data_IF_355286578968
#
_entry.id   IF_355286578968
#
_cell.length_a   1.000
_cell.length_b   1.000
_cell.length_c   1.000
_cell.angle_alpha   90.00
_cell.angle_beta   90.00
_cell.angle_gamma   90.00
#
_symmetry.space_group_name_H-M   'P 1'
#
loop_
_entity.id
_entity.type
_entity.pdbx_description
1 polymer ?
#
# COMPACT_ATOMS: atom_id res chain seq x y z
N UNK A 1 -25.84 3.88 10.88
CA UNK A 1 -25.22 5.06 11.15
C UNK A 1 -23.68 4.79 11.59
N UNK A 2 -22.53 5.46 10.13
CA UNK A 2 -21.45 5.48 10.64
C UNK A 2 -20.69 4.63 10.21
N UNK A 3 -20.30 4.60 8.64
CA UNK A 3 -18.80 4.47 8.11
C UNK A 3 -18.66 5.63 7.46
N UNK A 4 -17.92 6.73 7.65
CA UNK A 4 -17.66 7.37 7.11
C UNK A 4 -16.05 7.08 6.30
N UNK A 5 -16.11 6.64 4.90
CA UNK A 5 -15.43 6.72 4.09
C UNK A 5 -14.18 7.94 4.27
N UNK A 6 -13.06 7.60 5.06
CA UNK A 6 -12.20 8.23 5.35
C UNK A 6 -11.49 8.63 4.59
N UNK A 7 -11.08 9.08 3.23
CA UNK A 7 -10.45 9.11 2.38
C UNK A 7 -9.29 10.14 2.79
N UNK A 8 -8.46 10.22 3.65
CA UNK A 8 -7.37 11.53 3.84
C UNK A 8 -6.21 11.51 2.86
N UNK A 9 -6.18 12.61 2.03
CA UNK A 9 -5.30 12.55 1.25
C UNK A 9 -4.29 13.95 1.81
N UNK A 10 -3.08 13.76 2.31
CA UNK A 10 -2.11 14.86 2.98
C UNK A 10 -0.65 15.11 2.36
N UNK A 11 -0.13 15.72 2.30
CA UNK A 11 1.62 16.19 1.58
C UNK A 11 1.89 15.28 2.84
N UNK A 12 3.02 14.29 2.16
CA UNK A 12 3.81 13.39 2.64
C UNK A 12 5.22 13.94 3.14
N UNK A 13 5.01 14.36 4.30
CA UNK A 13 6.46 15.09 4.93
C UNK A 13 7.43 13.57 5.07
N UNK A 14 8.81 14.24 4.19
CA UNK A 14 9.70 13.75 4.58
C UNK A 14 10.32 11.95 4.72
N UNK A 15 9.35 11.30 4.68
CA UNK A 15 8.70 9.69 5.23
C UNK A 15 9.32 8.50 4.21
N UNK A 16 9.00 7.35 4.58
CA UNK A 16 8.84 6.35 4.07
C UNK A 16 8.32 6.73 2.20
N UNK A 17 8.51 6.52 1.01
CA UNK A 17 7.60 6.90 -0.38
C UNK A 17 8.25 5.90 -1.41
N UNK A 18 7.79 6.49 -2.59
CA UNK A 18 7.80 5.09 -3.82
C UNK A 18 9.58 5.84 -4.02
N UNK A 19 10.26 4.32 -4.32
CA UNK A 19 12.01 3.91 -4.87
C UNK A 19 11.92 4.20 -6.22
N UNK A 20 12.76 4.94 -7.22
CA UNK A 20 12.81 5.12 -8.25
C UNK A 20 13.25 3.51 -8.76
N UNK A 21 12.94 3.22 -9.93
CA UNK A 21 13.36 1.95 -10.06
C UNK A 21 12.32 0.76 -9.57
N UNK A 22 11.21 1.27 -9.39
CA UNK A 22 10.76 0.02 -8.30
C UNK A 22 9.31 0.73 -8.24
N UNK A 23 8.44 -0.50 -8.76
CA UNK A 23 6.95 0.06 -9.23
C UNK A 23 6.08 0.28 -8.04
N UNK A 24 6.15 -0.38 -7.03
CA UNK A 24 5.48 -1.11 -5.34
C UNK A 24 6.63 -1.33 -4.51
N UNK A 25 6.65 -0.47 -3.43
CA UNK A 25 7.76 -0.99 -2.38
C UNK A 25 6.80 -0.64 -1.20
N UNK A 26 6.58 -1.96 -0.25
CA UNK A 26 5.58 -2.17 1.02
C UNK A 26 6.49 -1.39 1.85
N UNK A 27 5.85 -0.52 2.53
CA UNK A 27 6.47 0.31 4.15
C UNK A 27 6.27 -0.31 5.24
N UNK A 28 6.69 -0.09 6.41
CA UNK A 28 6.74 -0.52 7.62
C UNK A 28 5.42 -0.60 8.33
N UNK A 29 4.91 -1.11 9.02
CA UNK A 29 3.50 -0.53 9.58
C UNK A 29 4.29 0.03 11.20
N UNK A 30 5.15 0.09 11.77
CA UNK A 30 5.45 0.67 12.52
C UNK A 30 7.04 -0.02 12.89
N UNK A 31 7.72 0.83 13.93
CA UNK A 31 9.07 0.85 14.25
C UNK A 31 9.21 0.23 15.70
N UNK A 32 9.57 -1.01 16.02
CA UNK A 32 9.90 -1.43 17.20
C UNK A 32 11.41 -1.65 17.88
N UNK A 33 11.48 -0.49 18.85
CA UNK A 33 12.86 0.07 18.75
C UNK A 33 13.90 0.22 17.90
N UNK A 34 13.36 1.16 16.68
CA UNK A 34 13.94 1.41 15.69
C UNK A 34 14.31 0.37 14.43
N UNK A 35 13.73 -1.26 14.74
CA UNK A 35 13.88 -1.96 13.66
C UNK A 35 12.02 -1.61 12.61
N UNK A 36 12.37 -1.89 11.60
CA UNK A 36 11.16 -1.77 10.57
C UNK A 36 10.25 -2.83 11.28
N UNK A 37 9.11 -2.87 11.32
CA UNK A 37 7.99 -4.21 11.64
C UNK A 37 7.42 -3.82 10.37
N UNK A 38 7.32 -5.30 9.65
CA UNK A 38 6.07 -5.42 8.24
C UNK A 38 5.24 -6.40 8.99
N UNK A 39 3.74 -6.27 8.17
CA UNK A 39 2.87 -7.29 8.45
C UNK A 39 3.51 -8.59 7.83
N UNK A 40 2.76 -9.89 8.58
CA UNK A 40 2.74 -11.25 7.90
C UNK A 40 2.58 -11.57 6.76
N UNK A 41 1.73 -11.08 5.71
CA UNK A 41 1.35 -11.25 4.73
C UNK A 41 2.58 -10.84 3.85
N UNK A 42 3.41 -9.01 4.61
CA UNK A 42 4.24 -8.32 3.07
C UNK A 42 5.24 -9.72 2.32
N UNK A 43 5.65 -10.59 2.72
CA UNK A 43 6.39 -11.51 1.62
C UNK A 43 5.94 -11.74 0.72
N UNK A 44 4.99 -12.47 0.97
CA UNK A 44 3.47 -12.75 0.15
C UNK A 44 3.02 -11.82 -0.59
N UNK A 45 2.81 -10.80 -0.39
CA UNK A 45 2.24 -9.99 -1.43
C UNK A 45 3.23 -9.21 -2.87
N UNK A 46 4.85 -9.55 -1.91
CA UNK A 46 5.53 -9.53 -3.17
C UNK A 46 6.25 -9.99 -3.93
N UNK A 47 5.84 -11.25 -3.35
CA UNK A 47 5.84 -12.63 -4.29
C UNK A 47 4.94 -12.51 -5.20
N UNK A 48 3.44 -12.37 -4.77
CA UNK A 48 2.50 -12.21 -6.06
C UNK A 48 2.48 -11.09 -7.12
N UNK A 49 2.97 -9.52 -6.48
CA UNK A 49 3.60 -8.76 -7.49
C UNK A 49 4.75 -8.76 -8.34
N UNK A 50 5.19 -9.67 -7.60
CA UNK A 50 6.77 -10.18 -8.64
C UNK A 50 6.45 -10.95 -9.97
N UNK A 51 5.67 -12.32 -9.72
CA UNK A 51 4.76 -13.02 -10.45
C UNK A 51 4.04 -12.47 -11.35
N UNK A 52 3.45 -11.51 -10.84
CA UNK A 52 3.02 -10.50 -12.22
C UNK A 52 3.37 -9.48 -12.93
N UNK A 53 5.09 -9.53 -12.57
CA UNK A 53 6.00 -9.01 -13.48
C UNK A 53 6.25 -7.35 -13.57
N UNK A 54 5.85 -7.03 -11.62
CA UNK A 54 5.36 -5.84 -11.25
C UNK A 54 7.13 -5.93 -10.07
N UNK A 55 7.94 -5.04 -9.91
CA UNK A 55 8.72 -4.61 -9.41
C UNK A 55 8.43 -4.17 -8.00
N UNK A 56 8.20 -5.38 -7.13
CA UNK A 56 7.79 -4.88 -5.83
C UNK A 56 9.19 -5.75 -4.61
N UNK A 57 9.24 -4.74 -3.36
CA UNK A 57 9.70 -4.99 -2.27
C UNK A 57 9.51 -4.53 -1.44
N UNK A 58 10.41 -4.79 -0.08
CA UNK A 58 10.10 -3.90 1.33
C UNK A 58 11.10 -2.61 1.14
N UNK A 59 10.58 -1.87 1.96
CA UNK A 59 11.17 -0.26 1.78
C UNK A 59 12.82 -0.49 2.24
N UNK A 60 13.04 -1.61 3.38
CA UNK A 60 14.17 -1.68 4.36
C UNK A 60 14.40 -3.70 3.94
N UNK A 61 15.57 -3.91 3.69
CA UNK A 61 16.05 -4.79 2.71
C UNK A 61 15.32 -5.99 4.38
N UNK A 62 15.39 -6.94 4.01
CA UNK A 62 15.38 -8.46 4.82
C UNK A 62 15.83 -8.62 6.49
N UNK A 63 17.51 -8.03 6.20
CA UNK A 63 18.44 -8.29 7.26
C UNK A 63 17.72 -7.23 8.22
N UNK A 64 17.20 -6.28 7.99
CA UNK A 64 17.03 -4.97 9.05
C UNK A 64 15.78 -4.85 9.41
N UNK A 65 14.85 -6.26 8.80
CA UNK A 65 13.64 -5.59 9.30
C UNK A 65 12.62 -7.20 10.23
N UNK A 66 11.47 -6.89 10.39
CA UNK A 66 10.98 -7.70 11.46
C UNK A 66 10.02 -8.06 10.71
N UNK A 67 9.30 -9.43 10.53
CA UNK A 67 7.76 -9.81 9.76
C UNK A 67 7.41 -9.90 10.97
N UNK A 68 5.91 -9.35 11.43
CA UNK A 68 5.50 -9.52 12.56
C UNK A 68 4.58 -10.79 12.49
N UNK A 69 5.27 -12.10 13.35
CA UNK A 69 4.81 -13.40 13.52
C UNK A 69 3.28 -13.55 13.81
N UNK A 70 2.20 -13.30 13.33
CA UNK A 70 0.68 -13.36 13.77
C UNK A 70 0.96 -14.85 14.38
N UNK A 71 1.24 -14.94 15.94
CA UNK A 71 0.44 -15.80 16.84
C UNK A 71 -1.13 -15.58 17.54
N UNK A 72 -2.10 -15.39 16.63
CA UNK A 72 -3.25 -15.34 16.66
C UNK A 72 -4.03 -15.15 16.05
N UNK A 73 -5.80 -15.82 16.52
CA UNK A 73 -6.76 -16.19 15.07
C UNK A 73 -7.29 -14.97 15.23
N UNK A 74 -6.51 -13.41 15.34
CA UNK A 74 -7.32 -12.28 14.95
C UNK A 74 -6.91 -11.42 14.58
N UNK A 75 -5.60 -11.99 13.74
CA UNK A 75 -4.93 -11.07 12.90
C UNK A 75 -4.83 -11.18 11.43
N UNK A 76 -5.65 -12.31 11.11
CA UNK A 76 -6.45 -12.73 9.39
C UNK A 76 -7.33 -11.95 8.96
N UNK A 77 -8.18 -10.93 9.78
CA UNK A 77 -9.14 -10.32 9.49
C UNK A 77 -9.18 -9.19 8.64
N UNK A 78 -8.01 -8.60 9.18
CA UNK A 78 -7.87 -7.24 8.53
C UNK A 78 -6.78 -6.67 7.96
N UNK A 79 -6.61 -7.16 6.50
CA UNK A 79 -5.63 -6.60 6.07
C UNK A 79 -4.89 -5.13 5.81
N UNK A 80 -3.93 -4.95 6.58
CA UNK A 80 -3.39 -3.61 6.51
C UNK A 80 -2.08 -3.23 6.04
N UNK A 81 -1.95 -2.47 4.96
CA UNK A 81 -0.54 -2.87 4.24
C UNK A 81 -0.47 -1.22 4.10
N UNK A 82 1.10 -0.83 3.72
CA UNK A 82 1.62 0.44 3.33
C UNK A 82 2.28 0.30 2.44
N UNK A 83 2.00 1.35 1.55
CA UNK A 83 2.88 1.55 -0.03
C UNK A 83 2.91 2.84 -1.04
N UNK A 84 4.28 2.62 -0.90
CA UNK A 84 4.99 3.93 -2.16
C UNK A 84 4.54 3.00 -3.28
N UNK A 85 3.79 3.71 -4.49
CA UNK A 85 3.80 3.61 -5.65
C UNK A 85 4.48 4.27 -6.36
N UNK A 86 5.18 4.20 -7.44
CA UNK A 86 6.02 5.00 -8.61
C UNK A 86 5.56 4.88 -9.83
N UNK A 87 4.65 3.51 -10.26
CA UNK A 87 4.25 3.94 -11.38
C UNK A 87 2.83 2.93 -11.52
N UNK A 88 2.50 3.06 -12.83
CA UNK A 88 1.04 2.92 -13.25
C UNK A 88 0.67 1.30 -13.04
N UNK A 89 1.42 0.55 -13.20
CA UNK A 89 1.93 -1.04 -13.29
C UNK A 89 1.62 -0.84 -11.89
N UNK A 90 2.28 -0.28 -10.81
CA UNK A 90 2.66 -1.03 -9.66
C UNK A 90 1.27 -0.58 -9.13
N UNK A 91 0.44 0.51 -9.48
CA UNK A 91 -1.05 1.31 -9.26
C UNK A 91 -2.10 -0.24 -9.40
N UNK A 92 -2.05 -0.43 -10.86
CA UNK A 92 -3.02 -1.53 -10.91
C UNK A 92 -3.14 -3.12 -10.61
N UNK A 93 -1.93 -3.36 -9.83
CA UNK A 93 -1.71 -4.50 -9.22
C UNK A 93 -1.70 -4.19 -8.21
N UNK A 94 -1.79 -3.47 -7.51
CA UNK A 94 -2.47 -3.01 -5.90
C UNK A 94 -3.70 -3.25 -6.24
N UNK A 95 -4.36 -2.69 -7.25
CA UNK A 95 -6.14 -2.35 -7.29
C UNK A 95 -6.32 -4.15 -7.40
N UNK A 96 -5.73 -4.57 -8.35
CA UNK A 96 -5.86 -5.90 -9.21
C UNK A 96 -5.94 -7.03 -7.85
N UNK A 97 -5.23 -7.19 -6.86
CA UNK A 97 -4.94 -7.69 -5.78
C UNK A 97 -5.60 -7.74 -4.89
N UNK A 98 -5.50 -6.10 -4.60
CA UNK A 98 -7.35 -5.84 -3.45
C UNK A 98 -8.42 -6.47 -3.88
N UNK A 99 -8.63 -6.67 -5.19
CA UNK A 99 -9.96 -7.07 -5.75
C UNK A 99 -9.92 -8.51 -5.24
N UNK A 100 -8.69 -9.16 -5.30
CA UNK A 100 -8.71 -10.61 -4.77
C UNK A 100 -9.29 -10.96 -3.63
N UNK A 101 -9.60 -9.86 -2.70
CA UNK A 101 -9.50 -10.34 -1.27
C UNK A 101 -11.14 -9.69 -0.83
N UNK A 102 -11.29 -10.65 -0.27
CA UNK A 102 -12.65 -10.63 0.52
C UNK A 102 -12.13 -9.74 2.09
N UNK A 103 -13.27 -9.05 2.49
CA UNK A 103 -13.05 -8.29 4.01
C UNK A 103 -12.26 -7.09 4.02
N UNK A 104 -12.37 -6.72 5.50
CA UNK A 104 -11.74 -5.23 5.38
C UNK A 104 -10.79 -5.11 5.23
N UNK A 105 -10.27 -4.06 4.72
CA UNK A 105 -8.65 -3.36 4.55
C UNK A 105 -8.64 -2.00 4.83
N UNK A 106 -7.58 -1.95 5.01
CA UNK A 106 -6.48 -0.56 5.37
C UNK A 106 -5.02 -0.52 4.70
N UNK A 107 -5.54 0.27 3.83
CA UNK A 107 -4.53 0.93 2.34
C UNK A 107 -4.02 2.11 2.85
N UNK A 108 -2.78 2.46 2.77
CA UNK A 108 -1.58 3.96 2.91
C UNK A 108 -1.42 3.67 1.95
N UNK A 109 -1.47 4.53 1.04
CA UNK A 109 -0.48 4.60 -0.57
C UNK A 109 0.10 6.11 -0.72
N UNK A 110 1.31 5.68 -0.61
CA UNK A 110 2.06 7.13 -1.17
C UNK A 110 2.52 7.08 -2.40
N UNK A 111 2.34 7.96 -3.27
CA UNK A 111 2.27 8.30 -4.84
C UNK A 111 2.74 9.53 -5.11
N UNK A 112 3.32 10.30 -5.93
CA UNK A 112 3.38 11.59 -6.90
C UNK A 112 2.75 11.47 -7.44
N UNK A 113 2.27 12.99 -7.63
CA UNK A 113 1.22 13.46 -7.94
C UNK A 113 1.52 15.46 -8.15
N UNK A 114 1.45 15.69 -9.82
CA UNK A 114 1.74 17.00 -10.00
C UNK A 114 3.28 17.49 -9.01
N UNK A 115 3.86 16.43 -9.71
CA UNK A 115 5.73 16.84 -8.76
C UNK A 115 5.41 16.59 -6.72
N UNK A 116 4.55 16.22 -6.82
CA UNK A 116 4.63 16.56 -4.86
C UNK A 116 3.70 15.00 -4.49
N UNK A 117 4.58 14.91 -3.29
CA UNK A 117 4.34 13.58 -2.63
C UNK A 117 3.12 13.52 -2.02
N UNK A 118 1.93 12.79 -2.41
CA UNK A 118 0.84 12.75 -1.83
C UNK A 118 0.81 11.48 -0.99
N UNK A 119 -0.20 11.15 0.13
CA UNK A 119 -0.59 10.11 1.36
C UNK A 119 -2.02 10.20 1.10
N UNK A 120 -2.74 8.80 0.64
CA UNK A 120 -3.77 8.32 0.81
C UNK A 120 -4.15 7.63 1.83
N UNK A 121 -4.71 7.58 2.74
CA UNK A 121 -5.52 6.26 3.79
C UNK A 121 -6.92 6.07 3.53
N UNK A 122 -6.54 5.10 2.91
CA UNK A 122 -8.10 4.43 2.96
C UNK A 122 -8.44 2.99 3.63
N UNK A 123 -9.63 3.09 4.37
CA UNK A 123 -10.15 2.35 5.31
C UNK A 123 -11.64 1.68 4.39
N UNK A 124 -11.64 0.17 4.63
CA UNK A 124 -13.12 -0.31 4.21
C UNK A 124 -13.42 -1.63 3.75
N UNK A 125 -14.51 -2.43 2.64
CA UNK A 125 -14.21 -3.06 2.38
C UNK A 125 -13.41 -2.88 1.04
N UNK A 126 -13.11 -4.34 0.71
CA UNK A 126 -11.98 -4.52 -0.86
C UNK A 126 -12.40 -3.75 -1.51
N UNK A 127 -14.09 -3.77 -1.98
CA UNK A 127 -14.76 -3.28 -2.93
C UNK A 127 -14.67 -1.90 -2.76
N UNK A 128 -15.26 -1.08 -1.73
CA UNK A 128 -15.09 0.70 -1.33
C UNK A 128 -13.62 0.95 -1.49
N UNK A 129 -12.49 0.29 -1.06
CA UNK A 129 -11.15 0.86 -0.96
C UNK A 129 -10.28 0.28 -2.67
N UNK A 130 -10.66 -0.36 -3.20
CA UNK A 130 -10.35 -0.76 -4.62
C UNK A 130 -11.10 0.91 -5.42
N UNK A 131 -12.37 0.73 -5.73
CA UNK A 131 -12.82 2.42 -5.78
C UNK A 131 -12.67 3.41 -5.64
N UNK A 132 -12.17 3.60 -4.61
CA UNK A 132 -11.25 4.91 -3.90
C UNK A 132 -9.62 4.68 -4.49
N UNK A 133 -9.47 3.98 -4.50
CA UNK A 133 -8.15 4.14 -5.52
C UNK A 133 -8.00 4.41 -7.04
N UNK A 134 -9.24 3.90 -7.89
CA UNK A 134 -9.61 4.36 -9.08
C UNK A 134 -9.89 5.41 -8.75
N UNK A 135 -10.51 5.94 -8.50
CA UNK A 135 -10.87 7.67 -8.20
C UNK A 135 -9.46 8.49 -8.05
N UNK A 136 -8.69 7.99 -7.13
CA UNK A 136 -7.67 8.22 -6.91
C UNK A 136 -6.59 8.73 -7.91
N UNK A 137 -6.38 7.66 -8.72
CA UNK A 137 -5.59 6.92 -9.99
C UNK A 137 -4.63 7.77 -10.25
N UNK A 138 -3.58 8.19 -9.98
CA UNK A 138 -2.66 9.48 -10.41
C UNK A 138 -2.22 9.50 -11.45
N UNK A 139 -2.72 8.51 -12.42
CA UNK A 139 -2.09 7.81 -14.05
C UNK A 139 -3.29 7.86 -14.72
N UNK A 140 -4.13 8.09 -14.58
CA UNK A 140 -5.20 8.08 -15.02
C UNK A 140 -5.47 9.18 -16.59
N UNK A 141 -6.24 8.75 -17.69
CA UNK A 141 -6.54 9.47 -18.93
C UNK A 141 -7.00 10.87 -18.59
N UNK A 142 -7.20 11.35 -17.46
CA UNK A 142 -8.36 12.64 -17.04
C UNK A 142 -7.45 13.41 -16.37
N UNK A 143 -6.23 13.36 -16.28
CA UNK A 143 -5.39 14.68 -16.12
C UNK A 143 -5.10 15.76 -17.37
N UNK A 144 -5.59 16.93 -16.63
CA UNK A 144 -5.66 17.87 -18.19
C UNK A 144 -3.28 17.76 -17.68
N UNK A 145 -3.14 18.36 -18.87
CA UNK A 145 -1.39 18.59 -18.94
C UNK A 145 -1.37 19.96 -18.55
#
# INVERSE_FOLDING_TARGET
>A
MLSEESVVTVPADAGPGPVAGTDVVFLPQAFDHGTPVYPAHTTQLVDQLTAQGVTARTWHPAAESEILSARGPVADTLLQIAVGIASSAGWYAIQSMLRSRSGPLRVIAVFEQDGQRRRAELAGNADDVVRALETLDPFGPGRPD
#
